data_IF_153940680298
#
_entry.id   IF_153940680298
#
_cell.length_a   1.000
_cell.length_b   1.000
_cell.length_c   1.000
_cell.angle_alpha   90.00
_cell.angle_beta   90.00
_cell.angle_gamma   90.00
#
_symmetry.space_group_name_H-M   'P 1'
#
loop_
_entity.id
_entity.type
_entity.pdbx_description
1 polymer ?
#
# COMPACT_ATOMS: atom_id res chain seq x y z
N UNK A 1 -36.83 75.75 -19.89
CA UNK A 1 -36.88 74.90 -20.85
C UNK A 1 -35.77 73.51 -19.96
N UNK A 2 -36.50 72.34 -20.14
CA UNK A 2 -35.45 71.16 -19.24
C UNK A 2 -34.15 71.29 -20.02
N UNK A 3 -33.07 71.24 -18.86
CA UNK A 3 -31.52 71.48 -19.43
C UNK A 3 -31.07 70.06 -19.07
N UNK A 4 -30.14 69.45 -20.34
CA UNK A 4 -29.26 68.54 -20.42
C UNK A 4 -28.20 68.78 -19.28
N UNK A 5 -28.26 67.34 -18.24
CA UNK A 5 -27.53 67.22 -17.10
C UNK A 5 -26.89 66.07 -17.39
N UNK A 6 -25.15 65.94 -16.90
CA UNK A 6 -24.33 65.34 -17.25
C UNK A 6 -24.01 64.53 -15.68
N UNK A 7 -25.27 63.49 -15.18
CA UNK A 7 -25.19 62.45 -13.87
C UNK A 7 -24.37 61.88 -13.61
N UNK A 8 -23.79 61.52 -12.50
CA UNK A 8 -23.37 60.54 -12.02
C UNK A 8 -23.98 59.52 -11.02
N UNK A 9 -24.84 58.60 -11.95
CA UNK A 9 -25.96 57.44 -10.91
C UNK A 9 -25.15 56.85 -10.19
N UNK A 10 -25.42 55.86 -9.30
CA UNK A 10 -25.21 54.97 -9.20
C UNK A 10 -26.09 53.47 -9.44
N UNK A 11 -25.61 52.44 -10.02
CA UNK A 11 -26.43 51.53 -10.38
C UNK A 11 -26.96 50.70 -9.26
N UNK A 12 -27.76 50.21 -8.91
CA UNK A 12 -28.28 49.49 -7.46
C UNK A 12 -28.21 47.78 -8.31
N UNK A 13 -28.49 47.98 -9.51
CA UNK A 13 -27.87 46.11 -9.77
C UNK A 13 -26.46 45.98 -9.69
N UNK A 14 -25.48 46.65 -9.83
CA UNK A 14 -24.35 46.21 -9.83
C UNK A 14 -23.97 45.80 -8.21
N UNK A 15 -24.93 45.70 -7.52
CA UNK A 15 -24.43 44.80 -6.21
C UNK A 15 -24.89 43.29 -6.78
N UNK A 16 -25.86 42.74 -7.49
CA UNK A 16 -25.95 41.74 -7.83
C UNK A 16 -25.59 41.05 -9.10
N UNK A 17 -25.10 41.97 -9.47
CA UNK A 17 -24.09 41.54 -10.92
C UNK A 17 -23.04 42.42 -10.99
N UNK A 18 -21.84 42.29 -10.55
CA UNK A 18 -20.53 43.20 -10.35
C UNK A 18 -19.61 43.20 -11.95
N UNK A 19 -20.32 42.87 -12.64
CA UNK A 19 -19.36 42.24 -14.04
C UNK A 19 -20.78 43.00 -15.12
N UNK A 20 -21.69 44.07 -14.43
CA UNK A 20 -22.36 44.99 -15.26
C UNK A 20 -21.44 46.41 -15.94
N UNK A 21 -20.67 46.85 -14.45
CA UNK A 21 -20.03 47.67 -15.52
C UNK A 21 -18.39 47.73 -15.98
N UNK A 22 -18.44 46.34 -16.34
CA UNK A 22 -17.18 46.00 -17.34
C UNK A 22 -17.80 45.63 -18.50
N UNK A 23 -19.16 45.19 -19.19
CA UNK A 23 -19.98 44.18 -19.55
C UNK A 23 -19.36 45.70 -21.06
N UNK A 24 -19.71 44.62 -22.21
CA UNK A 24 -19.34 45.32 -23.45
C UNK A 24 -20.36 46.80 -23.67
N UNK A 25 -21.42 47.09 -23.28
CA UNK A 25 -22.57 48.37 -22.67
C UNK A 25 -22.23 49.01 -22.15
N UNK A 26 -21.29 48.63 -20.84
CA UNK A 26 -21.35 49.51 -19.70
C UNK A 26 -21.14 51.02 -20.16
N UNK A 27 -20.30 51.36 -21.28
CA UNK A 27 -19.79 52.67 -21.37
C UNK A 27 -20.58 53.82 -21.72
N UNK A 28 -22.49 52.66 -21.93
CA UNK A 28 -23.44 54.24 -22.44
C UNK A 28 -24.22 54.25 -21.01
N UNK A 29 -23.94 53.40 -20.12
CA UNK A 29 -24.62 53.73 -19.21
C UNK A 29 -25.13 54.74 -18.86
N UNK A 30 -24.25 55.89 -18.58
CA UNK A 30 -24.60 57.54 -18.04
C UNK A 30 -25.43 58.16 -19.09
N UNK A 31 -25.15 57.90 -20.06
CA UNK A 31 -25.83 58.78 -21.63
C UNK A 31 -27.08 58.51 -21.62
N UNK A 32 -27.07 56.63 -21.83
CA UNK A 32 -28.45 56.00 -21.16
C UNK A 32 -29.75 56.77 -20.21
N UNK A 33 -28.88 56.54 -18.81
CA UNK A 33 -29.09 57.10 -18.01
C UNK A 33 -30.05 58.86 -17.86
N UNK A 34 -29.02 59.91 -18.30
CA UNK A 34 -29.37 60.85 -18.94
C UNK A 34 -30.39 61.11 -19.68
N UNK A 35 -30.11 60.11 -21.29
CA UNK A 35 -31.10 60.75 -21.95
C UNK A 35 -32.41 60.17 -21.35
N UNK A 36 -32.90 59.12 -20.99
CA UNK A 36 -34.07 58.76 -20.44
C UNK A 36 -34.77 60.24 -19.24
N UNK A 37 -33.87 60.89 -18.67
CA UNK A 37 -34.34 61.72 -18.10
C UNK A 37 -34.81 63.29 -18.40
N UNK A 38 -34.10 63.28 -19.35
CA UNK A 38 -34.35 64.14 -20.70
C UNK A 38 -35.55 63.99 -21.21
N UNK A 39 -35.88 62.76 -22.12
CA UNK A 39 -37.05 62.57 -23.00
C UNK A 39 -38.13 62.32 -22.39
N UNK A 40 -37.80 62.22 -21.00
CA UNK A 40 -38.90 61.28 -20.21
C UNK A 40 -39.84 60.65 -20.95
N UNK A 41 -39.57 59.35 -21.69
CA UNK A 41 -40.40 58.31 -22.28
C UNK A 41 -41.10 57.59 -21.54
N UNK A 42 -42.44 57.51 -22.03
CA UNK A 42 -44.08 57.16 -21.63
C UNK A 42 -43.91 55.25 -21.62
N UNK A 43 -43.10 54.69 -22.71
CA UNK A 43 -42.71 53.37 -23.47
C UNK A 43 -41.63 53.07 -23.60
N UNK A 44 -40.45 52.50 -23.18
CA UNK A 44 -39.07 52.03 -23.53
C UNK A 44 -39.23 50.60 -23.82
N UNK A 45 -39.06 50.36 -24.78
CA UNK A 45 -38.72 48.41 -25.47
C UNK A 45 -37.42 48.47 -25.50
N UNK A 46 -37.01 46.82 -25.36
CA UNK A 46 -35.31 46.32 -25.11
C UNK A 46 -35.58 45.32 -25.71
N UNK A 47 -34.68 45.28 -26.95
CA UNK A 47 -35.21 43.51 -27.17
C UNK A 47 -33.19 43.09 -27.50
N UNK A 48 -33.23 42.02 -26.40
CA UNK A 48 -31.62 41.42 -26.62
C UNK A 48 -31.37 42.09 -25.33
N UNK A 49 -31.68 41.73 -23.84
CA UNK A 49 -31.54 41.94 -22.52
C UNK A 49 -30.06 41.64 -21.67
N UNK A 50 -30.31 40.21 -22.37
CA UNK A 50 -29.21 39.33 -21.92
C UNK A 50 -29.12 39.16 -20.12
N UNK A 51 -27.89 39.96 -19.20
CA UNK A 51 -27.91 40.13 -18.02
C UNK A 51 -28.31 41.79 -17.84
N UNK A 52 -28.61 42.65 -18.58
CA UNK A 52 -29.52 43.74 -18.36
C UNK A 52 -28.70 44.81 -17.66
N UNK A 53 -27.48 45.16 -18.36
CA UNK A 53 -26.69 46.05 -18.07
C UNK A 53 -27.06 48.24 -18.57
N UNK A 54 -27.89 47.63 -19.85
CA UNK A 54 -28.86 48.02 -20.74
C UNK A 54 -30.11 48.72 -20.09
N UNK A 55 -30.93 47.64 -19.69
CA UNK A 55 -31.98 47.60 -19.45
C UNK A 55 -32.63 48.18 -17.78
N UNK A 56 -31.16 47.88 -17.09
CA UNK A 56 -31.00 48.53 -15.38
C UNK A 56 -30.52 49.83 -15.81
N UNK A 57 -30.03 50.25 -16.28
CA UNK A 57 -29.43 51.80 -16.42
C UNK A 57 -30.56 52.91 -16.93
N UNK A 58 -31.89 52.07 -17.52
CA UNK A 58 -32.66 52.67 -18.26
C UNK A 58 -33.87 52.16 -16.76
N UNK A 59 -33.67 51.35 -16.18
CA UNK A 59 -34.75 51.33 -14.87
C UNK A 59 -34.14 52.21 -13.69
N UNK A 60 -33.05 52.78 -13.36
CA UNK A 60 -32.31 53.46 -12.71
C UNK A 60 -32.45 55.04 -12.66
N UNK A 61 -32.41 54.96 -14.28
CA UNK A 61 -33.16 56.05 -14.95
C UNK A 61 -34.55 56.48 -14.47
N UNK A 62 -35.37 55.69 -14.89
CA UNK A 62 -37.23 55.70 -14.43
C UNK A 62 -37.07 56.07 -13.21
N UNK A 63 -36.58 55.35 -12.28
CA UNK A 63 -36.35 54.99 -10.54
C UNK A 63 -35.85 56.90 -10.19
N UNK A 64 -34.63 57.04 -10.43
CA UNK A 64 -34.22 58.15 -9.90
C UNK A 64 -34.87 59.32 -10.40
N UNK A 65 -35.70 59.61 -11.31
CA UNK A 65 -36.38 60.47 -12.09
C UNK A 65 -37.78 60.58 -11.64
N UNK A 66 -38.57 59.62 -11.02
CA UNK A 66 -39.48 59.57 -10.57
C UNK A 66 -40.73 59.60 -11.45
N UNK A 67 -40.25 58.75 -12.40
CA UNK A 67 -41.03 58.10 -13.55
C UNK A 67 -42.06 57.09 -13.36
N UNK A 68 -41.76 56.35 -12.40
CA UNK A 68 -42.65 54.91 -11.87
C UNK A 68 -43.88 54.85 -12.38
N UNK A 69 -44.77 56.08 -12.44
CA UNK A 69 -46.04 56.18 -12.60
C UNK A 69 -46.51 56.65 -14.52
N UNK A 70 -45.08 56.53 -15.25
CA UNK A 70 -46.10 57.33 -16.24
C UNK A 70 -45.23 56.37 -17.16
N UNK A 71 -43.52 56.15 -17.01
CA UNK A 71 -43.06 54.83 -17.79
C UNK A 71 -43.03 53.34 -17.70
N UNK A 72 -43.63 52.93 -18.64
CA UNK A 72 -43.33 51.29 -18.81
C UNK A 72 -42.17 50.69 -19.50
N UNK A 73 -41.52 49.96 -18.68
CA UNK A 73 -40.33 49.13 -19.38
C UNK A 73 -40.73 48.15 -19.91
N UNK A 74 -40.39 47.67 -21.55
CA UNK A 74 -40.57 45.96 -21.42
C UNK A 74 -39.24 45.57 -21.75
N UNK A 75 -38.80 44.11 -21.32
CA UNK A 75 -37.68 43.66 -21.58
C UNK A 75 -38.25 42.53 -22.66
N UNK A 76 -37.61 42.25 -23.76
CA UNK A 76 -37.92 40.94 -24.32
C UNK A 76 -36.24 40.50 -24.93
N UNK A 77 -36.24 39.13 -24.28
CA UNK A 77 -35.11 38.01 -24.37
C UNK A 77 -35.54 36.75 -24.20
N UNK A 78 -34.99 35.71 -25.34
CA UNK A 78 -34.96 34.72 -24.73
C UNK A 78 -34.89 33.82 -23.85
N UNK A 79 -33.88 34.53 -23.41
CA UNK A 79 -32.77 34.00 -22.32
C UNK A 79 -32.11 32.63 -22.14
N UNK A 80 -32.10 32.00 -23.21
CA UNK A 80 -31.19 30.56 -23.58
C UNK A 80 -29.64 31.33 -24.65
N UNK A 81 -29.75 32.37 -25.00
CA UNK A 81 -27.97 32.71 -25.37
C UNK A 81 -28.52 32.32 -27.15
N UNK A 82 -27.28 32.57 -27.68
CA UNK A 82 -27.01 32.05 -29.19
C UNK A 82 -25.80 31.91 -29.36
N UNK A 83 -25.38 31.61 -30.55
CA UNK A 83 -24.07 31.62 -31.43
C UNK A 83 -23.20 32.77 -31.07
N UNK A 84 -23.45 33.91 -30.95
CA UNK A 84 -22.76 34.85 -31.09
C UNK A 84 -22.35 35.81 -29.46
N UNK A 85 -23.70 35.16 -28.35
CA UNK A 85 -23.37 35.77 -27.42
C UNK A 85 -23.04 34.50 -26.34
N UNK A 86 -22.99 33.89 -26.96
CA UNK A 86 -22.90 32.35 -25.88
C UNK A 86 -23.94 32.03 -25.33
N UNK A 87 -24.41 29.97 -25.07
CA UNK A 87 -25.35 29.81 -24.95
C UNK A 87 -25.67 29.97 -23.30
N UNK A 88 -26.59 30.89 -22.47
CA UNK A 88 -26.25 30.89 -21.26
C UNK A 88 -26.61 29.97 -20.10
N UNK A 89 -26.14 30.12 -19.47
CA UNK A 89 -26.10 29.13 -17.75
C UNK A 89 -27.34 29.18 -17.27
N UNK A 90 -28.37 28.53 -17.00
CA UNK A 90 -29.42 28.81 -15.94
C UNK A 90 -29.33 29.94 -15.08
N UNK A 91 -28.30 30.40 -14.73
CA UNK A 91 -28.09 31.46 -14.10
C UNK A 91 -28.43 33.21 -14.30
N UNK A 92 -28.60 32.68 -15.98
CA UNK A 92 -28.99 34.28 -16.40
C UNK A 92 -30.20 34.71 -16.03
N UNK A 93 -31.24 34.20 -16.45
CA UNK A 93 -32.51 34.21 -16.36
C UNK A 93 -33.02 34.50 -14.93
N UNK A 94 -32.27 33.84 -14.20
CA UNK A 94 -32.75 34.03 -12.75
C UNK A 94 -32.05 35.31 -12.29
N UNK A 95 -31.14 36.12 -12.18
CA UNK A 95 -30.47 37.17 -11.82
C UNK A 95 -31.21 38.36 -12.19
N UNK A 96 -31.82 38.04 -13.75
CA UNK A 96 -32.42 39.62 -14.39
C UNK A 96 -33.80 39.87 -13.07
N UNK A 97 -35.13 38.53 -13.32
CA UNK A 97 -36.25 39.12 -12.20
C UNK A 97 -35.70 39.18 -10.87
N UNK A 98 -34.48 38.50 -10.02
CA UNK A 98 -34.46 38.92 -9.03
C UNK A 98 -33.92 40.37 -9.12
N UNK A 99 -33.15 40.63 -9.65
CA UNK A 99 -32.41 42.06 -9.64
C UNK A 99 -34.03 43.01 -9.75
N UNK A 100 -34.68 42.73 -10.43
CA UNK A 100 -35.92 43.71 -11.03
C UNK A 100 -36.77 43.80 -9.70
N UNK A 101 -36.96 42.31 -9.32
CA UNK A 101 -37.71 42.07 -7.63
C UNK A 101 -37.22 43.10 -6.66
N UNK A 102 -35.49 42.72 -6.29
CA UNK A 102 -34.72 43.52 -5.46
C UNK A 102 -35.17 44.95 -5.43
N UNK A 103 -34.32 45.62 -6.72
CA UNK A 103 -33.96 47.01 -6.31
C UNK A 103 -35.43 47.77 -7.44
N UNK A 104 -35.96 47.47 -8.19
CA UNK A 104 -37.04 47.87 -9.29
C UNK A 104 -38.31 47.69 -9.01
N UNK A 105 -38.73 47.19 -7.84
CA UNK A 105 -40.33 46.49 -7.86
C UNK A 105 -41.42 47.14 -7.80
N UNK A 106 -40.97 48.43 -7.55
CA UNK A 106 -42.14 49.72 -7.97
C UNK A 106 -42.32 50.11 -9.46
N UNK A 107 -40.97 49.92 -10.56
CA UNK A 107 -41.25 50.38 -11.47
C UNK A 107 -42.38 49.31 -12.41
N UNK A 108 -43.00 49.92 -13.09
CA UNK A 108 -43.75 48.63 -14.56
C UNK A 108 -42.99 48.35 -15.18
N UNK A 109 -42.55 47.20 -14.93
CA UNK A 109 -41.24 46.14 -15.87
C UNK A 109 -42.29 45.06 -16.47
N UNK A 110 -42.13 44.42 -17.86
CA UNK A 110 -42.31 43.47 -17.98
C UNK A 110 -41.86 42.84 -18.80
N UNK A 111 -41.19 41.63 -17.85
CA UNK A 111 -39.97 40.69 -18.84
C UNK A 111 -40.63 40.01 -19.48
N UNK A 112 -40.35 39.88 -20.97
CA UNK A 112 -40.84 38.89 -22.06
C UNK A 112 -39.85 37.76 -22.48
N UNK A 113 -40.10 36.58 -21.54
CA UNK A 113 -39.08 35.47 -22.44
C UNK A 113 -39.62 34.91 -23.55
N UNK A 114 -39.15 35.37 -24.40
CA UNK A 114 -39.82 35.06 -25.99
C UNK A 114 -38.92 35.38 -26.92
N UNK A 115 -39.13 34.83 -27.81
CA UNK A 115 -38.43 36.04 -29.46
C UNK A 115 -38.96 37.13 -30.03
N UNK A 116 -38.45 38.31 -30.57
CA UNK A 116 -38.62 39.32 -30.59
C UNK A 116 -40.20 38.92 -31.60
N UNK A 117 -40.26 38.49 -32.32
CA UNK A 117 -41.19 38.49 -33.18
C UNK A 117 -42.23 37.77 -32.62
N UNK A 118 -42.05 36.87 -31.60
CA UNK A 118 -43.66 36.44 -30.65
C UNK A 118 -43.96 37.46 -29.88
N UNK A 119 -43.04 38.57 -29.29
CA UNK A 119 -43.75 39.58 -28.54
C UNK A 119 -44.24 40.82 -29.63
N UNK A 120 -43.85 41.10 -30.66
CA UNK A 120 -44.71 42.05 -31.42
C UNK A 120 -45.80 42.18 -31.42
N UNK A 121 -46.69 41.31 -31.75
CA UNK A 121 -48.26 41.46 -31.12
C UNK A 121 -48.88 41.98 -29.89
N UNK A 122 -47.95 42.10 -28.85
CA UNK A 122 -48.37 42.61 -27.74
C UNK A 122 -48.07 43.80 -27.87
N UNK A 123 -47.10 44.47 -28.46
CA UNK A 123 -47.03 45.91 -28.29
C UNK A 123 -48.03 46.72 -29.44
N UNK A 124 -48.66 47.76 -29.12
CA UNK A 124 -49.32 48.62 -30.16
C UNK A 124 -48.50 49.12 -30.90
N UNK A 125 -48.97 49.61 -31.96
CA UNK A 125 -48.34 50.20 -33.28
C UNK A 125 -48.21 51.99 -32.71
N UNK A 126 -47.39 52.30 -33.31
CA UNK A 126 -47.20 53.89 -33.17
C UNK A 126 -47.13 54.36 -31.54
N UNK A 127 -46.72 53.41 -30.54
CA UNK A 127 -46.63 53.60 -29.29
C UNK A 127 -44.88 53.54 -28.23
N UNK A 128 -43.97 52.60 -28.98
CA UNK A 128 -42.80 53.25 -28.08
C UNK A 128 -42.19 54.28 -28.23
N UNK A 129 -41.79 54.94 -27.49
CA UNK A 129 -40.93 56.19 -27.64
C UNK A 129 -39.60 55.99 -27.62
N UNK A 130 -38.81 55.14 -27.01
CA UNK A 130 -37.82 54.38 -27.16
C UNK A 130 -37.37 53.24 -27.39
N UNK A 131 -36.85 52.47 -28.72
CA UNK A 131 -36.52 51.21 -28.50
C UNK A 131 -34.94 50.87 -28.82
N UNK A 132 -34.78 49.93 -27.99
CA UNK A 132 -33.16 49.32 -27.99
C UNK A 132 -33.53 47.91 -28.22
N UNK A 133 -32.26 48.22 -29.52
CA UNK A 133 -31.78 47.02 -30.63
C UNK A 133 -30.53 46.67 -29.93
N UNK A 134 -30.65 45.45 -28.89
CA UNK A 134 -29.70 44.70 -29.35
C UNK A 134 -29.11 43.33 -28.90
N UNK A 135 -30.00 42.55 -30.36
CA UNK A 135 -30.47 41.08 -30.46
C UNK A 135 -29.00 40.43 -31.04
N UNK A 136 -28.84 39.64 -32.03
CA UNK A 136 -28.22 39.12 -32.80
C UNK A 136 -27.23 39.91 -33.75
N UNK A 137 -26.53 39.45 -33.96
CA UNK A 137 -25.12 40.59 -34.70
C UNK A 137 -24.86 40.62 -35.90
N UNK A 138 -25.73 39.62 -36.79
CA UNK A 138 -25.72 39.78 -38.07
C UNK A 138 -26.87 40.89 -38.79
N UNK A 139 -26.35 41.03 -40.21
CA UNK A 139 -26.91 41.86 -40.98
C UNK A 139 -28.12 42.37 -41.18
N UNK A 140 -28.91 40.39 -41.47
CA UNK A 140 -29.97 40.33 -41.58
C UNK A 140 -30.93 40.53 -40.15
N UNK A 141 -30.22 39.39 -39.38
CA UNK A 141 -31.17 39.51 -37.88
C UNK A 141 -31.33 41.92 -37.17
N UNK A 142 -30.51 42.05 -36.88
CA UNK A 142 -30.92 44.03 -36.95
C UNK A 142 -31.52 44.45 -37.58
N UNK A 143 -31.28 44.05 -39.40
CA UNK A 143 -32.09 44.38 -40.42
C UNK A 143 -33.84 43.93 -40.07
N UNK A 144 -33.84 42.87 -40.10
CA UNK A 144 -35.52 42.21 -39.77
C UNK A 144 -35.90 42.97 -38.34
N UNK A 145 -35.60 43.27 -37.03
CA UNK A 145 -35.80 43.80 -36.03
C UNK A 145 -35.53 45.23 -36.01
N UNK A 146 -35.20 45.96 -37.29
CA UNK A 146 -35.37 47.71 -37.13
C UNK A 146 -36.59 47.55 -38.10
N UNK A 147 -37.11 46.84 -39.15
CA UNK A 147 -38.47 46.61 -40.34
C UNK A 147 -39.43 46.29 -39.43
N UNK A 148 -39.21 44.95 -38.65
CA UNK A 148 -40.39 44.61 -37.96
C UNK A 148 -40.97 45.78 -37.00
N UNK A 149 -40.00 46.31 -35.94
CA UNK A 149 -40.44 47.19 -34.77
C UNK A 149 -40.24 48.29 -35.29
N UNK A 150 -40.38 49.07 -36.22
CA UNK A 150 -40.07 50.39 -36.91
C UNK A 150 -41.83 50.93 -36.48
N UNK A 151 -42.78 50.17 -37.23
CA UNK A 151 -44.17 50.05 -36.97
C UNK A 151 -44.97 51.00 -36.02
N UNK A 152 -44.05 50.12 -34.62
CA UNK A 152 -44.24 49.87 -33.23
C UNK A 152 -43.46 51.54 -32.73
N UNK A 153 -42.87 51.79 -33.35
CA UNK A 153 -42.03 52.89 -33.09
C UNK A 153 -43.09 54.19 -33.24
N UNK A 154 -43.26 55.10 -32.21
CA UNK A 154 -44.45 56.42 -32.26
C UNK A 154 -43.62 57.44 -33.47
N UNK A 155 -44.46 58.27 -33.66
CA UNK A 155 -43.83 59.34 -34.13
C UNK A 155 -42.94 60.55 -32.95
N UNK A 156 -41.80 60.64 -33.67
CA UNK A 156 -40.60 61.14 -33.10
C UNK A 156 -39.58 60.41 -31.64
N UNK A 157 -39.94 58.98 -32.11
CA UNK A 157 -39.44 57.67 -31.23
C UNK A 157 -38.01 58.12 -31.24
N UNK A 158 -37.09 57.40 -30.69
CA UNK A 158 -35.47 57.34 -30.43
C UNK A 158 -35.87 55.54 -31.25
N UNK A 159 -34.56 55.22 -31.88
CA UNK A 159 -34.08 53.75 -31.64
C UNK A 159 -32.74 53.82 -31.25
N UNK A 160 -32.26 53.21 -30.15
CA UNK A 160 -30.83 52.75 -29.88
C UNK A 160 -30.40 51.63 -30.56
N UNK A 161 -28.88 51.56 -30.94
CA UNK A 161 -28.68 50.30 -31.68
C UNK A 161 -27.37 50.41 -30.91
N UNK A 162 -26.82 48.62 -30.43
CA UNK A 162 -25.64 48.19 -29.85
C UNK A 162 -24.80 47.85 -31.08
N UNK A 163 -23.97 47.29 -30.61
CA UNK A 163 -23.04 46.75 -31.69
C UNK A 163 -22.56 47.64 -32.76
N UNK A 164 -22.05 49.10 -33.19
CA UNK A 164 -22.27 50.01 -34.23
C UNK A 164 -20.42 49.94 -34.41
N UNK A 165 -20.17 50.11 -33.78
CA UNK A 165 -18.35 50.59 -34.00
C UNK A 165 -17.93 50.30 -35.09
N UNK A 166 -17.16 50.86 -35.43
CA UNK A 166 -16.11 50.71 -36.77
C UNK A 166 -15.01 48.97 -36.14
N UNK A 167 -14.57 47.91 -36.99
CA UNK A 167 -14.33 47.39 -36.70
C UNK A 167 -14.58 46.28 -35.69
N UNK A 168 -16.02 45.94 -35.26
CA UNK A 168 -16.11 44.95 -35.07
C UNK A 168 -16.50 43.59 -35.35
N UNK A 169 -16.51 43.44 -36.81
CA UNK A 169 -16.47 42.30 -37.31
C UNK A 169 -17.93 41.94 -37.53
N UNK A 170 -18.95 41.94 -36.66
CA UNK A 170 -20.66 42.43 -36.85
C UNK A 170 -21.32 43.03 -37.78
N UNK A 171 -22.27 42.09 -38.59
CA UNK A 171 -23.30 42.71 -39.74
C UNK A 171 -24.11 44.03 -38.70
N UNK A 172 -24.44 43.88 -37.29
CA UNK A 172 -25.15 45.03 -37.32
C UNK A 172 -24.53 46.13 -37.00
N UNK A 173 -23.15 46.64 -37.16
CA UNK A 173 -21.80 47.67 -37.81
C UNK A 173 -22.18 47.99 -39.67
N UNK A 174 -22.38 47.03 -40.41
CA UNK A 174 -22.81 46.92 -41.84
C UNK A 174 -24.20 47.74 -41.85
N UNK A 175 -25.04 47.30 -40.94
CA UNK A 175 -26.69 47.70 -40.69
C UNK A 175 -26.71 48.98 -40.83
N UNK A 176 -25.54 49.59 -39.47
CA UNK A 176 -25.92 50.68 -38.92
C UNK A 176 -25.29 51.80 -39.82
N UNK A 177 -24.12 51.29 -40.76
CA UNK A 177 -23.66 52.02 -41.72
C UNK A 177 -24.45 52.45 -42.93
N UNK A 178 -25.05 51.58 -43.27
CA UNK A 178 -26.41 51.71 -44.56
C UNK A 178 -27.51 52.36 -43.61
N UNK A 179 -27.86 52.66 -42.38
CA UNK A 179 -28.83 52.94 -41.92
C UNK A 179 -29.07 54.75 -41.74
N UNK A 180 -27.61 55.04 -40.63
CA UNK A 180 -27.19 56.52 -40.62
C UNK A 180 -27.30 57.39 -41.30
N UNK A 181 -27.29 56.57 -42.83
CA UNK A 181 -27.26 57.64 -44.37
C UNK A 181 -28.54 58.41 -44.55
N UNK A 182 -29.53 57.41 -43.94
CA UNK A 182 -31.12 57.79 -44.44
C UNK A 182 -31.95 58.73 -43.59
N UNK A 183 -31.10 58.65 -41.96
CA UNK A 183 -31.79 59.61 -41.07
C UNK A 183 -30.93 60.21 -40.22
N UNK A 184 -31.92 61.18 -39.24
CA UNK A 184 -30.71 61.87 -38.25
C UNK A 184 -30.32 60.85 -37.27
N UNK A 185 -28.95 61.21 -36.49
CA UNK A 185 -28.43 60.33 -36.09
C UNK A 185 -27.38 61.00 -35.12
N UNK A 186 -26.95 60.41 -33.99
CA UNK A 186 -25.94 60.51 -32.94
C UNK A 186 -25.02 59.00 -32.53
N UNK A 187 -24.01 59.31 -32.57
CA UNK A 187 -22.83 57.69 -32.49
C UNK A 187 -21.86 57.98 -31.65
N UNK A 188 -21.59 56.89 -30.92
CA UNK A 188 -20.56 56.95 -30.19
C UNK A 188 -19.50 55.21 -30.44
N UNK A 189 -18.25 55.51 -30.53
CA UNK A 189 -17.60 54.48 -31.27
C UNK A 189 -17.06 53.64 -29.81
N UNK A 190 -17.01 54.47 -28.67
CA UNK A 190 -16.14 53.36 -27.91
C UNK A 190 -17.40 52.21 -27.01
N UNK A 191 -16.81 51.07 -26.81
CA UNK A 191 -18.31 50.27 -25.86
C UNK A 191 -18.69 49.45 -26.97
N UNK A 192 -18.06 49.21 -28.01
CA UNK A 192 -18.34 48.14 -28.76
C UNK A 192 -20.04 49.26 -29.82
N UNK A 193 -19.70 50.02 -29.27
CA UNK A 193 -20.30 51.85 -29.95
C UNK A 193 -21.99 51.44 -29.53
N UNK A 194 -22.56 52.49 -29.91
CA UNK A 194 -24.07 53.15 -29.49
C UNK A 194 -24.64 53.95 -30.66
N UNK A 195 -25.75 53.46 -31.43
CA UNK A 195 -26.25 54.28 -32.66
C UNK A 195 -27.49 54.76 -31.64
N UNK A 196 -27.56 56.11 -32.08
CA UNK A 196 -29.44 56.83 -32.17
C UNK A 196 -29.84 57.23 -33.37
N UNK A 197 -30.93 56.92 -33.12
CA UNK A 197 -31.43 56.84 -34.89
C UNK A 197 -33.20 57.44 -34.31
N UNK A 198 -33.04 58.37 -35.38
CA UNK A 198 -34.78 59.35 -35.08
C UNK A 198 -35.04 59.19 -36.58
N UNK A 199 -35.58 57.94 -36.98
CA UNK A 199 -36.40 57.57 -38.30
C UNK A 199 -37.91 57.95 -38.51
N UNK A 200 -38.54 58.70 -37.34
CA UNK A 200 -39.96 58.99 -37.36
C UNK A 200 -39.74 60.51 -36.84
N UNK A 201 -38.88 61.89 -37.23
CA UNK A 201 -39.28 63.12 -37.12
C UNK A 201 -37.83 63.36 -36.72
N UNK A 202 -37.46 64.78 -36.33
CA UNK A 202 -36.13 65.01 -35.94
C UNK A 202 -36.43 65.75 -34.59
N UNK A 203 -37.46 66.07 -34.16
CA UNK A 203 -37.72 67.25 -32.88
C UNK A 203 -36.59 66.98 -31.89
N UNK A 204 -36.62 65.60 -31.27
CA UNK A 204 -35.43 65.17 -30.36
C UNK A 204 -34.15 65.49 -30.90
N UNK A 205 -33.86 65.08 -31.98
CA UNK A 205 -32.38 64.95 -32.53
C UNK A 205 -32.33 66.70 -32.44
N UNK A 206 -33.22 67.78 -32.56
CA UNK A 206 -32.84 69.08 -32.89
C UNK A 206 -32.55 69.50 -31.23
N UNK A 207 -33.55 69.06 -30.82
CA UNK A 207 -33.80 68.93 -29.09
C UNK A 207 -32.03 68.83 -28.48
N UNK A 208 -31.45 67.90 -28.75
CA UNK A 208 -29.95 67.57 -27.92
C UNK A 208 -29.10 68.75 -28.77
N UNK A 209 -29.09 68.77 -29.74
CA UNK A 209 -28.17 69.72 -30.59
C UNK A 209 -28.31 71.16 -29.60
N UNK A 210 -29.59 71.60 -29.43
CA UNK A 210 -29.95 72.53 -28.84
C UNK A 210 -29.49 72.59 -27.51
N UNK A 211 -29.25 71.56 -26.72
CA UNK A 211 -28.25 71.01 -25.62
C UNK A 211 -27.04 71.06 -26.05
N UNK A 212 -26.37 71.22 -26.85
CA UNK A 212 -24.76 70.62 -27.20
C UNK A 212 -24.38 68.98 -27.17
N UNK A 213 -25.57 68.33 -27.71
CA UNK A 213 -24.97 66.84 -27.12
C UNK A 213 -24.29 66.49 -28.10
N UNK A 214 -23.22 67.07 -28.86
CA UNK A 214 -21.76 67.02 -29.45
C UNK A 214 -20.72 66.38 -28.72
N UNK A 215 -20.24 67.70 -27.90
CA UNK A 215 -19.28 68.12 -27.00
C UNK A 215 -19.91 66.50 -25.87
N UNK A 216 -21.10 66.54 -25.57
CA UNK A 216 -21.33 65.65 -24.69
C UNK A 216 -20.96 64.45 -24.73
N UNK A 217 -21.32 64.04 -26.44
CA UNK A 217 -20.49 62.39 -26.46
C UNK A 217 -19.25 62.55 -26.06
N UNK A 218 -18.60 63.17 -26.07
CA UNK A 218 -17.01 63.08 -26.09
C UNK A 218 -16.58 63.21 -24.40
N UNK A 219 -17.26 63.86 -23.77
CA UNK A 219 -17.70 63.73 -22.12
C UNK A 219 -18.06 62.35 -21.48
N UNK A 220 -18.70 62.15 -22.27
CA UNK A 220 -19.52 60.64 -22.12
C UNK A 220 -18.64 59.48 -22.64
N UNK A 221 -17.67 59.87 -23.77
CA UNK A 221 -16.71 58.63 -23.74
C UNK A 221 -15.67 58.72 -23.09
N UNK A 222 -15.11 60.28 -22.16
CA UNK A 222 -14.02 60.23 -21.51
C UNK A 222 -14.33 59.48 -19.66
N UNK A 223 -15.37 59.85 -19.86
CA UNK A 223 -16.20 59.10 -18.08
C UNK A 223 -16.07 57.62 -18.69
N UNK A 224 -16.73 56.99 -19.60
CA UNK A 224 -16.21 55.51 -19.74
C UNK A 224 -15.44 55.00 -19.79
N UNK A 225 -14.65 55.83 -20.51
CA UNK A 225 -12.87 55.44 -20.37
C UNK A 225 -12.44 55.41 -18.80
N UNK A 226 -12.41 56.37 -18.39
CA UNK A 226 -12.35 56.79 -16.88
C UNK A 226 -12.81 55.38 -15.80
N UNK A 227 -13.86 55.67 -15.70
CA UNK A 227 -14.69 54.59 -14.81
C UNK A 227 -14.34 53.13 -15.28
N UNK A 228 -14.11 52.43 -16.67
CA UNK A 228 -13.52 51.10 -16.80
C UNK A 228 -12.20 50.99 -16.09
N UNK A 229 -11.12 52.02 -17.05
CA UNK A 229 -9.77 51.68 -16.02
C UNK A 229 -10.11 52.03 -14.37
N UNK A 230 -10.87 52.51 -14.05
CA UNK A 230 -11.07 52.44 -12.09
C UNK A 230 -11.52 50.95 -12.13
N UNK A 231 -12.42 50.20 -12.51
CA UNK A 231 -12.43 49.34 -12.57
C UNK A 231 -11.63 47.97 -12.63
N UNK A 232 -10.98 48.20 -13.93
CA UNK A 232 -9.70 46.92 -14.28
C UNK A 232 -8.35 47.30 -13.01
N UNK A 233 -8.03 48.77 -12.73
CA UNK A 233 -6.97 48.60 -11.44
C UNK A 233 -7.43 48.14 -10.30
N UNK A 234 -9.23 48.35 -9.90
CA UNK A 234 -9.07 47.69 -8.68
C UNK A 234 -9.01 46.27 -8.58
N UNK A 235 -9.45 45.66 -9.75
CA UNK A 235 -9.50 44.13 -10.26
C UNK A 235 -7.45 43.49 -9.94
N UNK A 236 -7.05 44.62 -11.07
CA UNK A 236 -5.86 44.16 -10.98
C UNK A 236 -4.92 44.34 -9.44
N UNK A 237 -5.16 44.93 -8.30
CA UNK A 237 -5.09 45.40 -7.38
C UNK A 237 -5.35 43.98 -6.47
N UNK A 238 -6.44 43.82 -6.31
CA UNK A 238 -6.70 42.72 -6.02
C UNK A 238 -6.28 41.17 -6.17
N UNK A 239 -6.52 40.80 -7.42
CA UNK A 239 -5.52 39.84 -8.22
C UNK A 239 -3.83 39.80 -7.42
N UNK A 240 -3.54 41.06 -7.49
CA UNK A 240 -2.18 41.39 -6.77
C UNK A 240 -1.85 40.83 -5.78
N UNK A 241 -2.73 41.20 -4.58
CA UNK A 241 -2.91 40.89 -3.25
C UNK A 241 -2.93 40.04 -2.88
N UNK A 242 -4.00 39.03 -3.72
CA UNK A 242 -4.11 37.71 -3.71
C UNK A 242 -3.31 36.71 -3.65
N UNK A 243 -2.47 37.10 -5.07
CA UNK A 243 -0.71 36.67 -5.77
C UNK A 243 0.01 36.48 -4.31
N UNK A 244 0.21 37.54 -3.91
CA UNK A 244 1.32 37.98 -2.77
C UNK A 244 0.82 37.10 -1.55
N UNK A 245 -0.41 36.59 -1.58
CA UNK A 245 -0.86 35.78 0.30
C UNK A 245 -0.66 34.86 -0.15
N UNK A 246 -0.58 34.08 -1.48
CA UNK A 246 -0.44 32.70 -1.81
C UNK A 246 1.17 32.67 -2.07
N UNK A 247 1.99 33.71 -2.69
CA UNK A 247 3.63 33.43 -2.25
C UNK A 247 3.86 33.38 -1.18
N UNK A 248 3.36 33.67 -0.22
CA UNK A 248 3.97 33.94 1.40
C UNK A 248 3.59 32.54 1.80
N UNK A 249 2.98 31.88 1.81
CA UNK A 249 2.15 30.84 2.19
C UNK A 249 3.02 29.60 1.42
N UNK A 250 3.21 29.39 0.12
CA UNK A 250 4.32 28.95 -0.97
C UNK A 250 5.90 28.96 -0.40
N UNK A 251 5.96 30.02 0.26
CA UNK A 251 7.73 30.37 0.76
C UNK A 251 7.57 29.92 2.41
N UNK A 252 6.61 29.93 3.52
CA UNK A 252 6.42 28.95 4.35
C UNK A 252 6.13 27.36 4.40
N UNK A 253 5.68 26.88 2.82
CA UNK A 253 5.30 25.05 2.60
C UNK A 253 6.91 25.14 2.61
N UNK A 254 7.58 25.81 1.62
CA UNK A 254 8.95 25.55 1.04
C UNK A 254 10.03 25.30 2.54
N UNK A 255 9.64 26.66 3.23
CA UNK A 255 10.73 26.05 4.11
C UNK A 255 10.34 25.18 5.69
N UNK A 256 9.04 24.36 5.40
CA UNK A 256 8.66 23.42 6.17
C UNK A 256 9.63 22.15 5.57
N UNK A 257 9.35 22.00 3.89
CA UNK A 257 9.76 20.71 2.76
C UNK A 257 11.74 20.80 3.46
N UNK A 258 12.50 22.09 3.31
CA UNK A 258 13.30 22.28 3.69
C UNK A 258 13.93 21.47 4.77
N UNK A 259 13.35 21.78 5.86
CA UNK A 259 13.65 21.04 7.32
C UNK A 259 13.69 19.46 7.49
N UNK A 260 12.27 19.18 6.59
CA UNK A 260 12.21 17.90 6.51
C UNK A 260 13.36 16.61 6.00
N UNK A 261 13.78 17.66 4.26
CA UNK A 261 14.92 17.24 3.53
C UNK A 261 15.90 16.86 4.97
N UNK A 262 16.52 18.58 5.43
CA UNK A 262 17.73 17.91 6.26
C UNK A 262 17.39 16.82 7.06
N UNK A 263 16.44 16.51 7.83
CA UNK A 263 16.12 15.67 8.61
C UNK A 263 16.16 14.55 8.21
N UNK A 264 15.62 14.20 6.65
CA UNK A 264 15.55 13.05 6.05
C UNK A 264 17.39 12.51 5.52
N UNK A 265 17.77 13.79 5.59
CA UNK A 265 19.43 13.72 5.10
C UNK A 265 20.36 12.75 6.05
N UNK A 266 19.44 13.49 7.21
CA UNK A 266 20.47 13.47 8.32
C UNK A 266 20.25 11.53 8.95
N UNK A 267 19.19 10.91 8.57
CA UNK A 267 18.56 9.66 8.88
C UNK A 267 19.47 8.98 8.13
N UNK A 268 19.65 9.17 6.65
CA UNK A 268 20.31 8.60 5.92
C UNK A 268 22.06 8.11 5.75
N UNK A 269 22.36 9.28 6.59
CA UNK A 269 23.65 9.49 6.97
C UNK A 269 23.89 8.31 8.45
N UNK A 270 22.74 8.58 9.02
CA UNK A 270 23.30 7.66 10.19
C UNK A 270 22.96 5.98 9.74
N UNK A 271 21.89 5.75 9.16
CA UNK A 271 21.83 4.14 7.90
C UNK A 271 23.42 3.95 7.11
N UNK A 272 23.69 4.62 6.93
CA UNK A 272 24.76 4.76 6.17
C UNK A 272 26.09 4.05 6.88
N UNK A 273 26.44 4.37 8.46
CA UNK A 273 27.17 4.34 9.42
C UNK A 273 26.95 3.22 9.97
N UNK A 274 25.56 2.89 10.16
CA UNK A 274 25.07 1.63 10.88
C UNK A 274 25.14 0.42 9.42
N UNK A 275 24.84 0.61 8.14
CA UNK A 275 24.85 0.01 7.40
C UNK A 275 26.82 -0.59 7.40
N UNK A 276 27.57 -0.16 7.30
CA UNK A 276 28.57 -0.07 7.48
C UNK A 276 29.63 -0.79 8.34
N UNK A 277 28.92 -0.29 9.35
CA UNK A 277 29.57 -1.60 10.98
C UNK A 277 28.68 -2.84 10.41
N UNK A 278 27.50 -3.03 10.27
CA UNK A 278 27.09 -4.36 10.07
C UNK A 278 28.10 -5.45 8.92
N UNK A 279 28.23 -4.49 7.88
CA UNK A 279 29.72 -4.96 6.67
C UNK A 279 30.73 -5.58 7.48
N UNK A 280 31.19 -4.57 8.29
CA UNK A 280 32.18 -5.42 9.08
C UNK A 280 31.94 -6.92 10.33
N UNK A 281 30.72 -7.03 10.47
CA UNK A 281 29.78 -7.62 11.51
C UNK A 281 30.28 -9.17 10.56
N UNK A 282 30.10 -8.68 9.56
CA UNK A 282 29.35 -10.02 8.70
C UNK A 282 30.99 -10.37 8.11
N UNK A 283 31.96 -9.48 7.76
CA UNK A 283 33.56 -10.15 7.65
C UNK A 283 34.09 -11.00 8.27
N UNK A 284 33.63 -10.74 9.94
CA UNK A 284 34.41 -11.39 11.25
C UNK A 284 33.71 -12.54 11.08
N UNK A 285 31.90 -12.44 10.86
CA UNK A 285 31.76 -13.96 11.03
C UNK A 285 31.63 -14.59 9.80
N UNK A 286 32.40 -14.44 8.88
CA UNK A 286 32.48 -14.95 7.39
C UNK A 286 34.45 -15.83 8.11
N UNK A 287 35.21 -14.70 8.53
CA UNK A 287 36.48 -15.22 8.68
C UNK A 287 36.50 -16.55 10.08
N UNK A 288 35.08 -16.17 10.69
CA UNK A 288 35.13 -17.45 12.13
C UNK A 288 34.63 -18.59 11.67
N UNK A 289 33.53 -18.16 10.18
CA UNK A 289 32.94 -19.53 9.61
C UNK A 289 34.04 -20.62 8.79
N UNK A 290 34.94 -19.59 8.12
CA UNK A 290 36.25 -20.29 7.54
C UNK A 290 36.96 -20.93 8.70
N UNK A 291 37.32 -20.66 9.76
CA UNK A 291 38.25 -21.01 10.74
C UNK A 291 37.70 -22.19 11.53
N UNK A 292 36.26 -21.94 11.57
CA UNK A 292 35.46 -23.17 12.00
C UNK A 292 35.55 -24.53 10.48
N UNK A 293 35.27 -24.34 9.60
CA UNK A 293 35.49 -25.05 8.25
C UNK A 293 36.73 -25.99 8.64
N UNK A 294 37.69 -25.44 8.67
CA UNK A 294 39.29 -25.94 8.46
C UNK A 294 39.36 -26.77 10.13
N UNK A 295 38.49 -26.32 11.12
CA UNK A 295 38.66 -27.36 12.49
C UNK A 295 37.88 -28.43 12.09
N UNK A 296 36.48 -28.43 11.48
CA UNK A 296 35.83 -29.71 11.24
C UNK A 296 36.83 -30.96 10.05
N UNK A 297 37.10 -30.28 9.47
CA UNK A 297 38.21 -30.93 8.72
C UNK A 297 39.05 -31.74 9.07
N UNK A 298 40.23 -30.93 9.61
CA UNK A 298 40.64 -32.07 10.89
C UNK A 298 40.06 -32.59 11.65
N UNK A 299 39.17 -32.61 12.31
CA UNK A 299 38.46 -33.54 13.15
C UNK A 299 37.86 -34.72 11.96
N UNK A 300 37.41 -34.74 10.86
CA UNK A 300 36.87 -35.32 9.99
C UNK A 300 38.03 -36.40 9.92
N UNK A 301 39.72 -35.60 9.58
CA UNK A 301 40.69 -36.57 9.64
C UNK A 301 40.84 -37.51 10.78
N UNK A 302 40.98 -37.05 11.64
CA UNK A 302 41.31 -37.71 12.99
C UNK A 302 40.36 -38.46 13.23
N UNK A 303 39.08 -38.49 13.19
CA UNK A 303 37.74 -39.48 12.73
C UNK A 303 38.50 -40.89 12.23
N UNK A 304 38.64 -40.32 10.92
CA UNK A 304 39.05 -41.77 9.95
C UNK A 304 40.23 -42.34 10.68
N UNK A 305 40.98 -41.79 10.78
CA UNK A 305 42.42 -42.39 12.14
C UNK A 305 42.04 -43.24 13.19
N UNK A 306 40.98 -42.52 13.75
CA UNK A 306 40.57 -43.48 15.20
C UNK A 306 39.79 -44.63 14.54
N UNK A 307 38.63 -44.96 13.33
CA UNK A 307 38.26 -45.55 12.30
C UNK A 307 38.90 -46.81 11.98
N UNK A 308 40.30 -46.48 11.63
CA UNK A 308 41.20 -47.10 10.99
C UNK A 308 41.77 -48.27 12.24
N UNK A 309 41.90 -47.59 13.46
CA UNK A 309 42.46 -47.66 14.65
C UNK A 309 42.15 -49.06 15.34
N UNK A 310 40.18 -48.72 15.11
CA UNK A 310 39.67 -49.65 15.33
C UNK A 310 39.20 -50.72 14.72
N UNK A 311 39.60 -50.60 13.87
CA UNK A 311 39.41 -52.22 12.46
C UNK A 311 40.65 -52.73 12.90
N UNK A 312 41.86 -52.11 13.39
CA UNK A 312 43.05 -53.01 13.24
C UNK A 312 43.09 -53.92 14.66
N UNK A 313 42.07 -53.23 16.01
CA UNK A 313 42.00 -53.41 17.52
C UNK A 313 41.00 -54.73 17.25
N UNK A 314 39.88 -54.73 16.29
CA UNK A 314 38.83 -55.42 16.07
C UNK A 314 39.63 -57.02 15.41
N UNK A 315 40.95 -56.60 14.10
CA UNK A 315 41.50 -57.85 13.47
C UNK A 315 42.35 -58.15 14.94
N UNK A 316 43.16 -57.97 15.35
CA UNK A 316 44.12 -58.34 16.54
C UNK A 316 42.77 -59.30 17.64
N UNK A 317 41.48 -58.42 18.30
CA UNK A 317 40.80 -59.25 18.87
C UNK A 317 40.22 -60.69 18.24
N UNK A 318 40.03 -60.62 16.97
CA UNK A 318 39.42 -61.70 15.77
C UNK A 318 40.47 -62.45 16.10
N UNK A 319 42.25 -62.44 15.70
CA UNK A 319 43.36 -63.30 15.91
C UNK A 319 43.26 -64.20 17.54
N UNK A 320 43.19 -63.19 18.58
CA UNK A 320 43.24 -63.21 19.57
C UNK A 320 42.06 -64.57 20.05
N UNK A 321 40.72 -64.27 19.55
CA UNK A 321 39.94 -65.15 19.84
C UNK A 321 39.97 -66.63 18.97
N UNK A 322 40.73 -66.69 17.76
CA UNK A 322 40.97 -67.87 17.01
C UNK A 322 42.34 -68.61 17.72
N UNK A 323 43.24 -67.92 18.62
CA UNK A 323 43.95 -68.50 19.08
C UNK A 323 43.59 -69.23 20.79
N UNK A 324 42.68 -68.38 21.31
CA UNK A 324 41.90 -69.07 22.30
C UNK A 324 40.70 -70.52 22.17
N UNK A 325 40.49 -70.27 20.58
CA UNK A 325 39.60 -71.60 20.25
C UNK A 325 40.71 -72.79 20.11
N UNK A 326 42.17 -72.20 19.66
CA UNK A 326 42.65 -73.28 19.65
C UNK A 326 43.18 -73.89 20.81
N UNK A 327 43.49 -73.36 21.79
CA UNK A 327 43.94 -73.36 22.94
C UNK A 327 43.12 -74.51 23.31
N UNK A 328 41.79 -73.74 22.93
CA UNK A 328 39.98 -74.82 23.58
C UNK A 328 40.48 -76.37 23.13
N UNK A 329 40.74 -76.59 22.01
CA UNK A 329 40.93 -77.68 21.69
C UNK A 329 41.67 -78.62 21.86
N UNK A 330 42.96 -77.97 22.02
CA UNK A 330 44.24 -78.80 22.54
C UNK A 330 43.60 -79.16 24.29
N UNK A 331 43.64 -78.11 24.81
CA UNK A 331 43.36 -78.93 26.23
C UNK A 331 42.05 -79.86 26.13
N UNK A 332 40.99 -79.77 25.53
CA UNK A 332 40.09 -81.27 25.08
C UNK A 332 40.95 -81.68 24.21
N UNK A 333 42.19 -82.51 23.46
CA UNK A 333 42.97 -82.92 23.17
C UNK A 333 43.42 -83.76 24.70
N UNK A 334 43.76 -83.04 25.52
CA UNK A 334 45.08 -83.50 26.40
C UNK A 334 44.02 -83.95 27.75
N UNK A 335 42.58 -83.91 27.81
CA UNK A 335 41.50 -84.53 28.94
C UNK A 335 41.42 -85.63 28.38
N UNK A 336 41.13 -85.86 26.81
CA UNK A 336 41.16 -87.23 26.42
C UNK A 336 42.04 -88.14 26.65
N UNK A 337 43.62 -87.55 26.07
CA UNK A 337 44.62 -88.45 26.54
C UNK A 337 44.34 -88.53 28.41
N UNK A 338 44.55 -87.61 29.63
CA UNK A 338 44.21 -87.20 30.86
C UNK A 338 42.92 -88.71 30.90
N UNK A 339 42.10 -88.97 30.59
CA UNK A 339 40.60 -90.09 30.32
C UNK A 339 41.33 -91.42 30.23
N UNK A 340 42.26 -91.55 28.94
CA UNK A 340 42.83 -92.94 28.39
C UNK A 340 43.83 -93.26 29.60
N UNK A 341 44.26 -92.70 29.78
CA UNK A 341 45.25 -92.33 30.76
C UNK A 341 45.19 -92.98 32.05
N UNK A 342 44.03 -92.07 32.85
CA UNK A 342 43.02 -92.94 34.39
C UNK A 342 42.29 -94.38 33.66
N UNK A 343 41.91 -94.49 32.15
CA UNK A 343 41.18 -96.17 32.21
C UNK A 343 42.71 -97.02 32.37
N UNK A 344 43.47 -96.40 31.50
CA UNK A 344 45.01 -97.40 31.70
C UNK A 344 45.44 -97.84 33.01
N UNK A 345 45.55 -97.02 34.31
CA UNK A 345 45.72 -96.82 35.50
C UNK A 345 44.52 -97.70 36.38
N UNK A 346 43.36 -97.71 36.27
CA UNK A 346 41.91 -98.57 36.51
C UNK A 346 42.29 -100.01 36.02
N UNK A 347 42.83 -100.00 35.11
CA UNK A 347 43.32 -101.66 34.49
C UNK A 347 44.39 -102.06 35.18
N UNK A 348 45.41 -101.07 35.27
CA UNK A 348 46.46 -101.85 36.19
C UNK A 348 46.39 -101.98 37.45
N UNK A 349 45.09 -100.91 38.27
CA UNK A 349 44.70 -101.52 39.28
C UNK A 349 43.90 -102.41 39.52
N UNK A 350 43.40 -103.39 38.68
CA UNK A 350 42.44 -104.39 38.51
C UNK A 350 43.41 -105.51 38.42
N UNK A 351 44.52 -105.38 37.69
CA UNK A 351 45.65 -106.50 37.65
C UNK A 351 46.08 -106.80 39.06
N UNK A 352 46.64 -105.61 39.20
CA UNK A 352 47.22 -105.43 41.14
C UNK A 352 46.48 -105.99 41.75
N UNK A 353 44.97 -105.99 41.94
CA UNK A 353 44.21 -106.73 43.15
C UNK A 353 44.09 -107.94 42.58
N UNK A 354 44.20 -108.40 41.17
CA UNK A 354 44.18 -110.40 40.78
C UNK A 354 45.39 -110.77 41.55
N UNK A 355 46.72 -109.32 41.39
CA UNK A 355 48.20 -110.45 41.59
C UNK A 355 47.78 -110.42 43.29
N UNK A 356 47.31 -109.93 44.66
CA UNK A 356 47.34 -109.67 45.49
C UNK A 356 46.01 -111.28 45.72
N UNK A 357 45.47 -111.45 45.17
CA UNK A 357 43.89 -112.28 45.35
C UNK A 357 45.30 -113.58 45.61
N UNK A 358 46.24 -113.98 43.49
CA UNK A 358 46.38 -114.88 43.88
C UNK A 358 47.61 -114.84 45.00
N UNK A 359 48.23 -113.83 45.35
CA UNK A 359 49.36 -113.99 46.79
C UNK A 359 48.80 -114.84 47.80
N UNK A 360 47.73 -114.17 48.26
CA UNK A 360 46.81 -114.76 49.34
C UNK A 360 46.42 -116.02 48.71
N UNK A 361 46.00 -117.01 47.84
CA UNK A 361 45.81 -118.13 48.05
C UNK A 361 47.37 -119.08 48.05
N UNK A 362 48.45 -118.45 47.47
CA UNK A 362 49.78 -118.60 47.66
C UNK A 362 50.19 -118.53 49.05
N UNK A 363 49.76 -117.99 50.01
CA UNK A 363 50.26 -118.15 51.26
C UNK A 363 49.40 -118.57 52.14
N UNK A 364 48.22 -119.15 51.44
CA UNK A 364 46.94 -120.38 52.16
C UNK A 364 47.78 -121.41 51.53
N UNK A 365 48.30 -121.91 50.37
CA UNK A 365 48.79 -123.49 49.94
C UNK A 365 50.30 -123.18 50.52
N UNK A 366 50.76 -122.45 51.41
CA UNK A 366 52.47 -122.63 51.96
C UNK A 366 51.86 -122.74 53.73
N UNK A 367 50.68 -121.91 53.97
CA UNK A 367 50.50 -122.52 55.15
C UNK A 367 49.50 -123.99 55.42
N UNK A 368 49.16 -125.01 54.71
CA UNK A 368 48.94 -125.87 54.46
C UNK A 368 50.26 -126.76 54.40
N UNK A 369 51.10 -127.07 53.82
CA UNK A 369 51.88 -127.01 53.52
C UNK A 369 52.73 -127.39 54.98
N UNK A 370 53.23 -126.20 55.64
CA UNK A 370 53.42 -126.20 56.99
C UNK A 370 52.84 -126.58 57.55
N UNK A 371 51.43 -126.65 57.77
CA UNK A 371 50.39 -127.77 59.23
C UNK A 371 50.96 -129.67 58.18
N UNK A 372 51.48 -129.69 56.97
CA UNK A 372 51.93 -130.78 57.01
C UNK A 372 53.45 -131.25 57.21
N UNK A 373 54.58 -130.45 57.62
CA UNK A 373 55.57 -130.78 58.24
C UNK A 373 55.22 -130.78 59.57
N UNK A 374 54.75 -129.96 60.01
CA UNK A 374 54.75 -130.21 61.96
C UNK A 374 53.88 -131.53 62.15
N UNK A 375 53.03 -132.04 61.46
CA UNK A 375 52.42 -133.39 61.51
C UNK A 375 53.69 -134.58 61.35
N UNK A 376 54.41 -134.11 60.49
CA UNK A 376 55.68 -135.27 59.79
C UNK A 376 56.79 -135.06 61.05
N UNK A 377 56.68 -133.95 61.88
CA UNK A 377 57.44 -133.74 62.42
C UNK A 377 57.34 -134.69 64.20
N UNK A 378 55.83 -134.15 64.19
CA UNK A 378 55.24 -134.83 65.77
C UNK A 378 55.21 -136.05 65.40
N UNK A 379 55.13 -136.93 64.26
CA UNK A 379 55.50 -138.77 64.31
C UNK A 379 56.99 -139.12 64.32
N UNK A 380 57.90 -137.86 63.85
CA UNK A 380 59.35 -137.98 64.55
C UNK A 380 59.37 -138.20 65.58
N UNK A 381 58.94 -137.29 66.12
CA UNK A 381 59.56 -137.31 67.79
C UNK A 381 59.03 -138.65 68.92
N UNK A 382 57.77 -139.05 68.33
CA UNK A 382 56.68 -140.31 68.86
C UNK A 382 57.90 -141.44 68.38
N UNK A 383 58.45 -141.79 66.99
CA UNK A 383 59.25 -142.56 67.00
C UNK A 383 60.72 -142.53 68.34
N UNK A 384 61.32 -141.16 67.92
CA UNK A 384 62.19 -141.14 68.88
C UNK A 384 62.05 -141.35 70.43
N UNK A 385 60.83 -141.61 70.92
CA UNK A 385 60.87 -141.57 71.95
C UNK A 385 60.65 -143.41 72.45
N UNK A 386 60.17 -144.21 71.41
CA UNK A 386 59.89 -145.64 71.24
C UNK A 386 61.02 -146.61 71.57
N UNK A 387 62.41 -145.46 70.76
CA UNK A 387 63.50 -146.29 70.38
C UNK A 387 64.34 -145.60 71.96
N UNK A 388 63.85 -144.47 72.28
CA UNK A 388 64.44 -144.55 74.21
C UNK A 388 64.08 -145.36 74.84
N UNK A 389 62.61 -146.06 74.86
CA UNK A 389 62.27 -147.03 75.55
C UNK A 389 63.01 -148.44 75.40
N UNK A 390 63.34 -148.97 74.25
CA UNK A 390 64.15 -150.07 74.09
C UNK A 390 64.91 -150.18 74.50
N UNK A 391 65.93 -148.97 74.53
CA UNK A 391 67.32 -148.88 75.11
C UNK A 391 67.27 -149.34 76.72
N UNK A 392 66.00 -148.26 77.26
CA UNK A 392 66.17 -149.04 78.90
C UNK A 392 65.53 -149.88 79.23
N UNK A 393 64.64 -150.98 78.10
CA UNK A 393 64.80 -151.91 78.37
C UNK A 393 65.26 -152.85 78.22
N UNK A 394 66.87 -152.98 77.63
CA UNK A 394 67.81 -153.57 77.19
C UNK A 394 68.88 -153.49 78.41
N UNK A 395 68.80 -152.60 79.14
CA UNK A 395 69.64 -152.05 80.21
C UNK A 395 69.02 -152.90 81.74
N UNK A 396 68.00 -152.73 82.17
CA UNK A 396 67.08 -153.50 83.09
C UNK A 396 67.40 -155.04 82.90
N UNK A 397 67.50 -155.92 81.70
CA UNK A 397 67.71 -157.42 81.05
C UNK A 397 68.79 -157.42 81.71
N UNK A 398 69.95 -156.59 81.20
CA UNK A 398 71.13 -156.87 81.75
C UNK A 398 72.03 -156.82 83.20
N UNK A 399 71.02 -155.94 83.67
CA UNK A 399 71.19 -156.17 85.06
C UNK A 399 70.91 -156.98 86.02
N UNK A 400 69.36 -157.79 85.56
CA UNK A 400 69.08 -158.97 86.04
C UNK A 400 69.72 -160.39 85.76
N UNK A 401 70.26 -160.52 84.93
CA UNK A 401 71.72 -161.27 84.41
C UNK A 401 72.36 -161.43 85.39
N UNK A 402 73.21 -160.17 86.08
CA UNK A 402 74.12 -159.89 86.78
C UNK A 402 73.57 -160.05 88.41
N UNK A 403 72.43 -160.36 88.22
CA UNK A 403 71.82 -160.50 89.84
C UNK A 403 71.61 -162.04 89.60
N UNK A 404 71.27 -162.84 88.92
CA UNK A 404 71.42 -164.26 88.53
C UNK A 404 72.83 -164.94 89.02
N UNK A 405 73.78 -163.69 88.13
CA UNK A 405 75.28 -164.31 88.42
C UNK A 405 75.72 -164.34 90.06
N UNK A 406 74.81 -163.56 90.87
CA UNK A 406 75.07 -163.50 92.64
C UNK A 406 74.55 -164.71 93.24
N UNK A 407 73.34 -165.16 92.67
CA UNK A 407 72.43 -165.94 93.54
C UNK A 407 73.23 -167.80 93.92
N UNK A 408 73.95 -167.69 92.38
CA UNK A 408 74.95 -169.55 92.45
C UNK A 408 75.98 -169.55 93.47
N UNK A 409 76.35 -168.67 94.58
CA UNK A 409 77.33 -168.56 95.24
C UNK A 409 77.32 -168.77 96.09
N UNK A 410 75.52 -168.44 97.19
CA UNK A 410 75.46 -168.95 97.98
C UNK A 410 73.95 -169.71 98.59
N UNK A 411 74.40 -171.25 97.89
CA UNK A 411 74.04 -172.33 98.82
C UNK A 411 75.26 -173.70 98.77
N UNK A 412 76.34 -173.42 99.07
CA UNK A 412 77.33 -173.63 99.61
C UNK A 412 78.64 -173.07 99.81
N UNK A 413 78.07 -172.02 100.77
CA UNK A 413 77.82 -171.38 102.01
C UNK A 413 77.06 -170.14 102.15
#
# INVERSE_FOLDING_TARGET
>A
MKKWIISSPKYESDILNPDLPVSPWAGHRNFAYDLIRYTKPSLIVELGTHFGCSFFAFSQSVQDAGLQNGTQLVAVDTWVGDSQAGFYAENVFELVPRTVNRFFSDLQIDLKKKTFLEALPEIADNSIELLHIDGFHTYEAVSEDFHTWLPKLKENGIILFHDTAPDTGYGSTDFWNEIKKKFPYLEFIHSWGLGILFPKGDYWYKKLNEENIQDKIEIYFYKAGYELAQYQIHDLREMADNRFKAINEMEKMIAERDRTIQASEALVLERQKAMDIMEDMIKERDSIIESQKELIEERILVMKSLENMIKERDSVIDGQKALIDERFDTIRSMEEMIAQRDEVIRGQQELVEERFAAMRDMERMIQERDESIASQNAILEERYAAILEMETMITERDNEIKNLQALLYKTEQ
#
